data_IF_953032745286
#
_entry.id   IF_953032745286
#
_cell.length_a   1.000
_cell.length_b   1.000
_cell.length_c   1.000
_cell.angle_alpha   90.00
_cell.angle_beta   90.00
_cell.angle_gamma   90.00
#
_symmetry.space_group_name_H-M   'P 1'
#
loop_
_entity.id
_entity.type
_entity.pdbx_description
1 polymer ?
#
# COMPACT_ATOMS: atom_id res chain seq x y z
N UNK A 1 -13.97 -16.58 -7.61
CA UNK A 1 -14.08 -18.11 -6.22
C UNK A 1 -15.16 -18.79 -6.83
N UNK A 2 -15.71 -20.15 -6.74
CA UNK A 2 -16.36 -20.99 -6.69
C UNK A 2 -17.62 -20.03 -6.55
N UNK A 3 -18.28 -19.26 -6.08
CA UNK A 3 -19.36 -18.87 -4.96
C UNK A 3 -20.00 -17.73 -5.85
N UNK A 4 -19.35 -17.44 -6.48
CA UNK A 4 -19.53 -15.99 -7.64
C UNK A 4 -20.32 -16.40 -8.44
N UNK A 5 -19.90 -17.88 -9.06
CA UNK A 5 -20.44 -18.47 -10.16
C UNK A 5 -21.79 -19.05 -9.58
N UNK A 6 -21.86 -19.97 -8.92
CA UNK A 6 -22.62 -20.48 -8.16
C UNK A 6 -24.21 -19.63 -7.83
N UNK A 7 -24.18 -18.72 -7.00
CA UNK A 7 -24.97 -17.59 -6.60
C UNK A 7 -25.55 -16.71 -7.30
N UNK A 8 -24.44 -15.97 -8.14
CA UNK A 8 -25.09 -15.04 -9.02
C UNK A 8 -25.89 -14.37 -8.89
N UNK A 9 -25.65 -12.56 -8.24
CA UNK A 9 -26.45 -11.62 -7.65
C UNK A 9 -27.70 -11.82 -6.37
N UNK A 10 -27.11 -13.27 -5.76
CA UNK A 10 -27.85 -13.54 -4.54
C UNK A 10 -26.78 -13.17 -2.89
N UNK A 11 -25.68 -12.51 -3.20
CA UNK A 11 -25.15 -12.17 -2.61
C UNK A 11 -24.29 -11.32 -2.51
N UNK A 12 -23.59 -10.51 -1.31
CA UNK A 12 -23.09 -9.17 -1.07
C UNK A 12 -21.54 -9.41 -0.02
N UNK A 13 -20.73 -8.80 -1.55
CA UNK A 13 -19.55 -9.29 -0.10
C UNK A 13 -19.32 -7.94 0.34
N UNK A 14 -18.52 -8.59 1.84
CA UNK A 14 -18.22 -7.59 2.84
C UNK A 14 -16.59 -8.24 2.74
N UNK A 15 -15.90 -7.29 2.53
CA UNK A 15 -14.21 -7.14 2.71
C UNK A 15 -14.12 -7.25 4.01
N UNK A 16 -13.07 -7.74 4.49
CA UNK A 16 -12.31 -7.38 5.88
C UNK A 16 -10.76 -7.42 6.06
N UNK A 17 -10.50 -6.37 6.36
CA UNK A 17 -9.25 -6.12 5.86
C UNK A 17 -8.34 -5.93 7.67
N UNK A 18 -7.37 -6.58 7.75
CA UNK A 18 -6.22 -5.99 8.73
C UNK A 18 -6.77 -4.84 9.55
N UNK A 19 -6.86 -4.97 11.00
CA UNK A 19 -6.90 -3.45 11.56
C UNK A 19 -6.50 -2.53 10.59
N UNK A 20 -7.42 -1.04 10.86
CA UNK A 20 -6.82 0.13 10.85
C UNK A 20 -5.93 0.94 11.62
N UNK A 21 -5.36 1.69 11.66
CA UNK A 21 -4.63 2.28 13.19
C UNK A 21 -5.30 2.90 14.05
N UNK A 22 -6.64 3.37 13.89
CA UNK A 22 -7.88 3.63 15.05
C UNK A 22 -8.26 2.39 15.64
N UNK A 23 -8.60 1.14 14.83
CA UNK A 23 -9.05 -0.03 15.49
C UNK A 23 -7.50 -1.02 16.22
N UNK A 24 -6.39 -0.56 15.92
CA UNK A 24 -5.27 -0.80 16.19
C UNK A 24 -5.26 -0.59 17.77
N UNK A 25 -5.39 1.30 17.69
CA UNK A 25 -5.33 2.19 19.24
C UNK A 25 -6.74 1.42 19.80
N UNK A 26 -7.48 1.27 19.93
CA UNK A 26 -8.76 0.48 20.62
C UNK A 26 -8.32 -0.88 21.25
N UNK A 27 -7.62 -1.46 20.24
CA UNK A 27 -7.27 -3.14 20.72
C UNK A 27 -6.07 -2.76 21.82
N UNK A 28 -5.40 -2.20 21.77
CA UNK A 28 -4.81 -1.78 22.64
C UNK A 28 -5.38 -1.05 23.79
N UNK A 29 -6.13 -0.51 23.82
CA UNK A 29 -6.93 0.56 25.13
C UNK A 29 -6.03 1.81 25.05
N UNK A 30 -5.54 2.67 24.08
CA UNK A 30 -4.97 3.22 23.61
C UNK A 30 -5.72 4.71 23.38
N UNK A 31 -6.28 5.50 24.32
CA UNK A 31 -7.47 6.32 24.03
C UNK A 31 -6.72 7.74 23.62
N UNK A 32 -7.44 8.66 22.56
CA UNK A 32 -6.86 9.66 21.90
C UNK A 32 -7.87 10.79 21.49
N UNK A 33 -7.41 11.82 21.23
CA UNK A 33 -8.66 12.84 20.92
C UNK A 33 -7.65 13.98 20.64
N UNK A 34 -8.28 14.64 19.72
CA UNK A 34 -7.24 16.01 19.15
C UNK A 34 -6.92 16.85 20.57
N UNK A 35 -7.88 16.88 21.56
CA UNK A 35 -6.81 17.56 22.71
C UNK A 35 -5.78 17.08 23.20
N UNK A 36 -6.24 15.68 23.62
CA UNK A 36 -5.06 14.86 24.10
C UNK A 36 -3.80 14.32 23.34
N UNK A 37 -3.90 15.05 21.83
CA UNK A 37 -2.75 14.54 21.14
C UNK A 37 -1.58 16.21 21.18
N UNK A 38 -1.85 16.88 21.94
CA UNK A 38 -1.36 18.11 22.23
C UNK A 38 -0.49 17.96 23.30
N UNK A 39 -0.98 17.00 24.18
CA UNK A 39 -0.12 17.01 25.57
C UNK A 39 0.65 15.28 24.85
N UNK A 40 2.02 15.96 25.75
CA UNK A 40 3.61 14.80 25.15
C UNK A 40 3.10 13.57 25.25
N UNK A 41 2.06 13.07 26.84
CA UNK A 41 2.48 11.87 26.77
C UNK A 41 1.09 10.99 26.44
N UNK A 42 0.27 11.39 26.16
CA UNK A 42 -0.57 10.89 25.00
C UNK A 42 -0.26 10.73 23.49
N UNK A 43 0.58 11.86 22.99
CA UNK A 43 1.04 11.56 21.83
C UNK A 43 2.19 10.57 21.74
N UNK A 44 2.94 10.27 22.70
CA UNK A 44 3.91 9.54 22.85
C UNK A 44 3.34 7.99 23.04
N UNK A 45 1.79 8.18 23.58
CA UNK A 45 1.95 6.68 23.44
C UNK A 45 1.11 6.42 22.33
N UNK A 46 0.26 6.73 21.33
CA UNK A 46 0.05 6.83 20.20
C UNK A 46 1.34 6.72 18.93
N UNK A 47 1.97 7.43 19.14
CA UNK A 47 3.10 7.32 18.82
C UNK A 47 4.34 5.42 18.55
N UNK A 48 4.38 5.33 20.42
CA UNK A 48 4.61 4.03 20.09
C UNK A 48 3.93 2.76 19.51
N UNK A 49 2.25 2.98 19.47
CA UNK A 49 1.69 1.95 19.26
C UNK A 49 1.82 1.81 17.47
N UNK A 50 1.82 3.27 16.78
CA UNK A 50 2.18 4.03 15.46
C UNK A 50 3.58 2.92 15.42
N UNK A 51 4.42 3.29 15.99
CA UNK A 51 5.72 2.07 15.70
C UNK A 51 5.42 1.03 14.78
N UNK A 52 4.69 0.09 16.19
CA UNK A 52 4.60 -1.36 16.48
C UNK A 52 3.64 -1.41 14.88
N UNK A 53 2.14 -0.88 15.32
CA UNK A 53 1.71 -0.70 14.13
C UNK A 53 2.23 -0.97 12.43
N UNK A 54 3.05 0.27 12.25
CA UNK A 54 3.43 0.61 10.86
C UNK A 54 4.35 -0.73 10.65
N UNK A 55 5.60 -1.41 11.51
CA UNK A 55 6.61 -2.51 11.34
C UNK A 55 6.15 -4.02 11.16
N UNK A 56 5.12 -4.19 12.01
CA UNK A 56 3.76 -5.39 12.35
C UNK A 56 2.63 -5.28 11.76
N UNK A 57 2.35 -4.53 11.01
CA UNK A 57 0.78 -4.31 10.56
C UNK A 57 -0.43 -4.47 11.58
N UNK A 58 -2.04 -4.96 11.30
CA UNK A 58 -2.92 -5.11 11.91
C UNK A 58 -3.71 -6.01 12.34
N UNK A 59 -3.12 -7.20 11.97
CA UNK A 59 -3.62 -8.64 11.57
C UNK A 59 -4.16 -8.96 13.19
N UNK A 60 -5.03 -8.68 13.09
CA UNK A 60 -6.24 -9.48 14.55
C UNK A 60 -5.16 -10.19 15.75
N UNK A 61 -4.87 -11.61 15.63
CA UNK A 61 -4.53 -12.17 15.85
C UNK A 61 -2.99 -11.97 16.52
N UNK A 62 -1.94 -11.25 15.89
CA UNK A 62 -0.50 -10.82 15.59
C UNK A 62 -0.76 -9.62 16.67
N UNK A 63 -1.83 -8.88 16.76
CA UNK A 63 -1.93 -7.11 17.61
C UNK A 63 -1.03 -7.31 19.02
N UNK A 64 -1.48 -8.33 19.25
CA UNK A 64 -1.19 -8.68 21.46
C UNK A 64 -0.06 -9.73 21.18
N UNK A 65 0.35 -9.88 20.64
CA UNK A 65 1.54 -10.63 20.45
C UNK A 65 2.51 -10.34 20.39
N UNK A 66 3.82 -10.93 21.36
CA UNK A 66 5.24 -10.64 21.88
C UNK A 66 5.79 -10.91 20.51
N UNK A 67 5.80 -12.39 19.94
CA UNK A 67 6.63 -12.74 18.92
C UNK A 67 5.51 -12.30 17.14
N UNK A 68 5.40 -11.34 17.31
CA UNK A 68 5.06 -11.00 15.96
C UNK A 68 5.42 -11.39 14.62
N UNK A 69 6.31 -11.19 14.42
CA UNK A 69 7.64 -11.86 13.45
C UNK A 69 7.39 -13.19 12.99
N UNK A 70 7.34 -14.34 14.00
CA UNK A 70 7.20 -15.64 14.17
C UNK A 70 5.53 -16.12 13.50
N UNK A 71 4.62 -15.26 13.93
CA UNK A 71 3.22 -15.19 13.35
C UNK A 71 3.00 -15.02 12.07
N UNK A 72 3.47 -13.56 11.79
CA UNK A 72 3.54 -13.21 10.65
C UNK A 72 3.88 -13.67 9.23
N UNK A 73 5.50 -14.57 9.79
CA UNK A 73 6.02 -15.80 8.95
C UNK A 73 5.28 -16.98 8.71
N UNK A 74 3.96 -17.25 10.06
CA UNK A 74 3.11 -18.60 9.57
C UNK A 74 2.14 -18.49 8.81
N UNK A 75 1.45 -16.67 9.28
CA UNK A 75 0.51 -16.06 8.02
C UNK A 75 0.64 -16.08 6.46
N UNK A 76 1.88 -15.99 6.30
CA UNK A 76 2.36 -15.69 5.25
C UNK A 76 2.98 -17.20 4.25
N UNK A 77 3.54 -17.73 5.41
CA UNK A 77 3.67 -19.32 4.71
C UNK A 77 2.10 -20.05 4.53
N UNK A 78 1.16 -19.74 4.99
CA UNK A 78 -0.09 -20.41 4.98
C UNK A 78 -0.73 -20.02 3.97
N UNK A 79 -0.55 -18.37 3.42
CA UNK A 79 -1.32 -18.04 2.39
C UNK A 79 -0.30 -18.06 1.17
N UNK A 80 0.77 -18.33 1.06
CA UNK A 80 1.64 -18.78 -0.11
C UNK A 80 2.08 -20.06 -0.34
N UNK A 81 1.70 -20.86 0.40
CA UNK A 81 1.67 -22.84 0.24
C UNK A 81 0.38 -23.16 -0.11
N UNK A 82 -0.15 -22.59 1.12
CA UNK A 82 -2.17 -23.30 0.95
C UNK A 82 -2.74 -22.45 0.35
N UNK A 83 -2.96 -21.32 -0.11
CA UNK A 83 -4.02 -20.41 -0.74
C UNK A 83 -3.59 -19.99 -2.10
N UNK A 84 -2.19 -19.68 -2.35
CA UNK A 84 -1.51 -19.30 -3.78
C UNK A 84 -1.16 -20.59 -4.43
N UNK A 85 0.27 -21.84 -3.77
CA UNK A 85 0.38 -22.22 -4.28
C UNK A 85 -0.88 -23.80 -4.59
N UNK A 86 -1.03 -24.59 -3.42
CA UNK A 86 -1.91 -25.16 -3.49
C UNK A 86 -2.99 -25.69 -4.12
N UNK A 87 -3.42 -24.28 -3.82
CA UNK A 87 -5.35 -23.79 -4.65
C UNK A 87 -5.03 -24.07 -5.99
N UNK A 88 -3.78 -23.84 -6.45
CA UNK A 88 -3.64 -23.33 -7.83
C UNK A 88 -2.92 -24.47 -8.39
N UNK A 89 -2.90 -25.30 -7.81
CA UNK A 89 -2.01 -26.25 -8.43
C UNK A 89 0.18 -26.15 -8.90
N UNK A 90 0.14 -24.77 -8.20
CA UNK A 90 1.61 -24.30 -8.86
C UNK A 90 2.97 -25.49 -8.28
N UNK A 91 3.55 -25.97 -9.12
CA UNK A 91 4.78 -26.95 -8.94
C UNK A 91 5.80 -26.15 -8.99
N UNK A 92 6.14 -24.89 -9.44
CA UNK A 92 7.64 -23.68 -9.35
C UNK A 92 7.33 -23.08 -7.82
N UNK A 93 7.07 -23.75 -7.01
CA UNK A 93 7.31 -22.94 -5.27
C UNK A 93 7.99 -22.12 -5.40
N UNK A 94 9.72 -22.11 -5.98
CA UNK A 94 10.18 -21.24 -5.22
C UNK A 94 10.39 -20.45 -6.38
N UNK A 95 9.87 -20.35 -7.52
CA UNK A 95 9.90 -19.57 -8.55
C UNK A 95 9.06 -18.45 -8.47
N UNK A 96 7.90 -18.87 -7.62
CA UNK A 96 6.53 -18.14 -6.99
C UNK A 96 7.19 -17.34 -5.64
N UNK A 97 8.06 -18.17 -4.76
CA UNK A 97 8.72 -17.39 -3.63
C UNK A 97 9.77 -16.21 -4.14
N UNK A 98 10.45 -16.23 -5.05
CA UNK A 98 11.71 -15.37 -5.53
C UNK A 98 10.52 -14.54 -6.15
N UNK A 99 10.04 -14.32 -7.14
CA UNK A 99 8.20 -13.26 -7.52
C UNK A 99 7.69 -12.68 -6.42
N UNK A 100 7.06 -13.32 -5.67
CA UNK A 100 7.00 -12.54 -4.33
C UNK A 100 7.72 -11.44 -3.85
N UNK A 101 9.20 -11.91 -3.23
CA UNK A 101 10.05 -11.21 -2.80
C UNK A 101 10.52 -10.20 -3.39
N UNK A 102 10.52 -10.53 -4.83
CA UNK A 102 10.99 -9.35 -6.16
C UNK A 102 9.99 -8.03 -6.05
N UNK A 103 8.57 -8.65 -6.32
CA UNK A 103 7.34 -7.46 -5.74
C UNK A 103 7.60 -6.46 -4.73
N UNK A 104 7.97 -7.55 -3.05
CA UNK A 104 8.22 -6.60 -2.05
C UNK A 104 8.86 -5.16 -2.56
N UNK A 105 10.51 -5.78 -2.79
CA UNK A 105 11.67 -4.76 -3.23
C UNK A 105 10.53 -3.62 -4.68
N UNK A 106 9.98 -4.03 -5.22
CA UNK A 106 9.44 -3.16 -6.53
C UNK A 106 8.49 -2.34 -5.63
N UNK A 107 7.94 -2.35 -4.55
CA UNK A 107 6.48 -1.98 -4.36
C UNK A 107 6.01 -0.88 -4.65
N UNK A 108 7.25 0.80 -4.79
CA UNK A 108 7.15 1.88 -5.49
C UNK A 108 7.15 1.87 -6.92
N UNK A 109 7.05 0.88 -7.86
CA UNK A 109 7.48 1.14 -9.20
C UNK A 109 6.43 0.29 -9.81
N UNK A 110 5.55 0.41 -11.13
CA UNK A 110 4.82 0.26 -11.55
C UNK A 110 5.83 -1.51 -12.52
N UNK A 111 5.10 -2.73 -12.10
CA UNK A 111 5.90 -3.61 -12.43
C UNK A 111 5.99 -4.09 -13.90
N UNK A 112 6.83 -4.57 -14.22
CA UNK A 112 6.81 -4.97 -15.50
C UNK A 112 7.27 -6.68 -15.47
N UNK A 113 6.06 -7.51 -15.91
CA UNK A 113 6.01 -9.13 -16.13
C UNK A 113 7.53 -9.85 -16.76
N UNK A 114 7.70 -9.04 -17.66
CA UNK A 114 9.01 -9.84 -18.52
C UNK A 114 10.11 -9.35 -17.67
N UNK A 115 10.50 -8.18 -17.06
CA UNK A 115 11.39 -8.09 -16.13
C UNK A 115 11.40 -9.30 -15.10
N UNK A 116 9.98 -8.84 -14.44
CA UNK A 116 9.80 -10.16 -13.06
C UNK A 116 10.29 -11.51 -13.32
N UNK A 117 9.60 -12.02 -14.68
CA UNK A 117 10.18 -13.31 -15.37
C UNK A 117 11.85 -13.50 -15.76
N UNK A 118 12.33 -12.73 -16.26
CA UNK A 118 13.84 -12.78 -16.21
C UNK A 118 14.36 -12.52 -15.03
N UNK A 119 14.35 -12.13 -14.15
CA UNK A 119 15.38 -12.42 -12.62
C UNK A 119 14.99 -13.40 -12.09
N UNK A 120 13.55 -13.96 -11.88
CA UNK A 120 13.15 -15.30 -11.52
C UNK A 120 13.74 -16.57 -12.46
N UNK A 121 14.16 -16.04 -13.63
CA UNK A 121 14.93 -17.02 -14.52
C UNK A 121 16.47 -17.54 -13.69
N UNK A 122 16.93 -15.99 -13.71
CA UNK A 122 18.39 -15.94 -13.65
C UNK A 122 18.95 -16.70 -11.82
N UNK A 123 17.96 -16.85 -11.56
CA UNK A 123 18.07 -17.83 -9.99
C UNK A 123 17.82 -19.50 -10.31
N UNK A 124 17.82 -20.00 -11.37
CA UNK A 124 17.77 -21.12 -11.99
C UNK A 124 16.39 -21.84 -12.09
N UNK A 125 15.47 -20.81 -11.49
CA UNK A 125 13.76 -21.16 -11.65
C UNK A 125 13.18 -20.62 -13.15
N UNK A 126 12.94 -21.47 -13.94
CA UNK A 126 12.60 -20.78 -15.20
C UNK A 126 11.05 -20.17 -15.03
N UNK A 127 10.92 -18.90 -15.32
CA UNK A 127 9.21 -18.43 -15.17
C UNK A 127 8.96 -17.80 -16.46
N UNK A 128 7.70 -18.09 -17.00
CA UNK A 128 7.15 -17.44 -18.21
C UNK A 128 6.99 -16.12 -17.67
N UNK A 129 6.49 -15.14 -19.08
CA UNK A 129 5.77 -13.95 -18.29
C UNK A 129 4.63 -14.16 -18.26
N UNK A 130 3.90 -15.07 -18.78
CA UNK A 130 2.46 -15.82 -18.79
C UNK A 130 2.32 -16.19 -17.23
N UNK A 131 3.12 -17.20 -17.29
CA UNK A 131 2.41 -17.24 -15.25
C UNK A 131 3.24 -16.52 -14.41
N UNK A 132 3.91 -15.87 -14.93
CA UNK A 132 4.16 -14.19 -13.57
C UNK A 132 2.85 -13.08 -13.40
N UNK A 133 2.16 -13.24 -14.95
CA UNK A 133 0.86 -12.74 -14.67
C UNK A 133 -0.49 -13.52 -13.88
N UNK A 134 -0.39 -14.84 -13.99
CA UNK A 134 -1.07 -15.51 -13.08
C UNK A 134 -0.57 -16.23 -12.27
N UNK A 135 0.30 -15.98 -11.26
CA UNK A 135 0.86 -16.06 -10.20
C UNK A 135 0.45 -14.40 -9.02
N UNK A 136 0.87 -13.64 -9.93
CA UNK A 136 0.23 -11.77 -9.24
C UNK A 136 -1.34 -12.52 -8.84
N UNK A 137 -2.03 -12.73 -10.05
CA UNK A 137 -3.47 -12.62 -9.89
C UNK A 137 -4.20 -14.06 -8.98
N UNK A 138 -3.24 -14.69 -9.04
CA UNK A 138 -3.45 -16.00 -7.85
C UNK A 138 -3.20 -15.10 -5.94
N UNK A 139 -2.03 -14.04 -6.11
CA UNK A 139 -1.65 -13.45 -4.87
C UNK A 139 -2.78 -12.53 -4.83
N UNK A 140 -3.51 -12.03 -5.66
CA UNK A 140 -4.61 -11.02 -5.59
C UNK A 140 -5.46 -11.51 -5.27
N UNK A 141 -6.09 -13.04 -5.70
CA UNK A 141 -7.42 -13.48 -5.33
C UNK A 141 -7.28 -14.08 -3.81
N UNK A 142 -6.01 -14.43 -3.46
CA UNK A 142 -5.70 -14.90 -1.98
C UNK A 142 -5.41 -13.99 -1.18
N UNK A 143 -5.95 -12.28 -1.71
CA UNK A 143 -5.85 -10.97 -0.43
C UNK A 143 -4.57 -10.72 0.06
N UNK A 144 -3.11 -11.30 -0.90
CA UNK A 144 -1.76 -11.30 -0.40
C UNK A 144 -1.47 -9.92 -0.86
N UNK A 145 -2.18 -9.20 -2.13
CA UNK A 145 -1.51 -8.14 -2.96
C UNK A 145 -2.93 -7.72 -3.12
N UNK A 146 -2.65 -6.22 -3.03
CA UNK A 146 -3.53 -5.04 -4.00
C UNK A 146 -3.18 -4.28 -5.40
N UNK A 147 -3.73 -4.68 -6.07
CA UNK A 147 -3.26 -3.68 -7.54
C UNK A 147 -4.00 -2.32 -6.94
N UNK A 148 -2.95 -0.98 -7.79
CA UNK A 148 -3.69 0.43 -8.43
C UNK A 148 -2.81 0.64 -9.88
N UNK A 149 -3.97 1.16 -10.48
CA UNK A 149 -3.60 1.37 -11.82
C UNK A 149 -3.44 2.43 -11.91
N UNK A 150 -2.64 2.87 -13.15
CA UNK A 150 -1.87 4.32 -13.95
C UNK A 150 -3.46 4.62 -14.70
N UNK A 151 -3.75 6.19 -13.98
CA UNK A 151 -4.94 6.84 -14.45
C UNK A 151 -4.53 7.30 -16.12
N UNK A 152 -3.68 7.86 -16.07
CA UNK A 152 -3.43 8.27 -17.32
C UNK A 152 -2.50 7.07 -18.51
N UNK A 153 -2.83 5.98 -17.98
CA UNK A 153 -2.55 4.74 -19.03
C UNK A 153 -4.05 4.15 -19.99
N UNK A 154 -3.47 3.89 -21.14
CA UNK A 154 -4.79 3.06 -21.91
C UNK A 154 -5.09 1.51 -21.23
N UNK A 155 -6.02 1.27 -21.96
CA UNK A 155 -6.40 -0.40 -21.07
C UNK A 155 -5.92 -1.37 -21.48
N UNK A 156 -4.55 -1.66 -22.84
CA UNK A 156 -3.73 -2.56 -22.95
C UNK A 156 -2.84 -2.32 -21.75
N UNK A 157 -2.40 -0.87 -21.41
CA UNK A 157 -1.18 -0.96 -20.41
C UNK A 157 -1.88 -0.93 -19.31
N UNK A 158 -2.75 -0.61 -18.83
CA UNK A 158 -3.51 -0.91 -16.89
C UNK A 158 -2.93 -2.69 -16.87
N UNK A 159 -3.40 -3.13 -17.91
CA UNK A 159 -2.94 -4.87 -17.45
C UNK A 159 -1.61 -4.94 -17.13
N UNK A 160 -0.23 -4.22 -17.51
CA UNK A 160 0.86 -4.62 -18.31
C UNK A 160 1.59 -3.04 -17.26
N UNK A 161 1.16 -2.46 -16.42
CA UNK A 161 1.98 -1.39 -15.99
C UNK A 161 1.03 -1.09 -14.40
N UNK A 162 1.04 -1.73 -13.65
CA UNK A 162 0.47 -1.35 -12.38
C UNK A 162 1.30 -1.57 -11.33
N UNK A 163 1.14 -0.81 -10.10
CA UNK A 163 1.49 -1.07 -9.24
C UNK A 163 0.70 -1.77 -7.53
N UNK A 164 1.43 -2.58 -7.05
CA UNK A 164 1.03 -3.99 -6.22
C UNK A 164 1.54 -3.78 -4.71
N UNK A 165 0.72 -3.35 -3.98
CA UNK A 165 0.67 -2.97 -2.45
C UNK A 165 0.67 -4.36 -1.54
N UNK A 166 0.69 -4.80 -0.66
CA UNK A 166 0.58 -5.85 0.06
C UNK A 166 0.00 -5.71 1.01
N UNK A 167 -1.12 -6.31 1.14
CA UNK A 167 -2.19 -6.05 2.36
C UNK A 167 -2.18 -5.47 3.34
N UNK A 168 -1.11 -6.01 3.96
CA UNK A 168 -0.53 -5.62 5.19
C UNK A 168 0.74 -4.98 5.41
N UNK A 169 1.61 -4.37 6.20
CA UNK A 169 2.77 -3.81 6.45
C UNK A 169 3.75 -4.83 6.93
N UNK A 170 3.18 -5.92 7.87
CA UNK A 170 4.00 -6.47 8.83
C UNK A 170 4.61 -7.97 7.63
N UNK A 171 3.61 -8.19 6.88
CA UNK A 171 3.69 -8.96 5.82
C UNK A 171 4.67 -8.89 4.53
N UNK A 172 4.33 -7.08 4.24
CA UNK A 172 5.72 -6.79 3.51
C UNK A 172 6.96 -6.52 3.99
N UNK A 173 7.00 -6.20 5.63
CA UNK A 173 8.46 -6.12 6.54
C UNK A 173 9.09 -7.36 6.90
N UNK A 174 8.64 -8.51 6.19
CA UNK A 174 9.46 -9.73 6.64
C UNK A 174 10.40 -9.54 5.31
N UNK A 175 10.01 -8.97 4.28
CA UNK A 175 10.78 -8.92 2.93
C UNK A 175 12.13 -7.59 2.50
N UNK A 176 11.83 -7.19 3.59
CA UNK A 176 12.57 -6.19 3.41
C UNK A 176 13.96 -5.94 4.58
N UNK A 177 14.69 -5.33 3.98
CA UNK A 177 16.11 -4.78 5.30
C UNK A 177 15.86 -3.50 5.46
N UNK A 178 16.16 -2.77 4.36
CA UNK A 178 15.73 -1.22 5.18
C UNK A 178 13.85 -0.68 4.34
N UNK A 179 13.26 -1.01 4.97
CA UNK A 179 11.73 -1.03 4.03
C UNK A 179 10.92 0.51 4.53
N UNK A 180 11.70 1.35 5.29
CA UNK A 180 10.52 2.56 5.74
C UNK A 180 10.16 3.05 5.14
N UNK A 181 10.47 3.98 3.92
CA UNK A 181 9.69 4.14 2.76
C UNK A 181 9.02 3.58 1.91
N UNK A 182 9.70 2.18 1.45
CA UNK A 182 8.18 1.31 1.07
C UNK A 182 7.37 0.99 2.14
N UNK A 183 7.38 0.63 3.65
CA UNK A 183 6.18 0.15 4.23
C UNK A 183 5.40 1.76 4.32
N UNK A 184 5.82 3.16 4.70
CA UNK A 184 5.41 4.32 4.24
C UNK A 184 3.96 4.42 3.23
N UNK A 185 4.70 4.12 2.11
CA UNK A 185 4.05 4.21 0.70
C UNK A 185 2.96 2.77 0.77
N UNK A 186 3.30 2.26 1.14
CA UNK A 186 2.53 0.90 0.87
C UNK A 186 1.37 0.55 2.25
N UNK A 187 1.82 1.45 3.56
CA UNK A 187 0.37 1.67 4.50
C UNK A 187 -0.42 2.91 3.76
N UNK A 188 -0.03 3.77 2.78
CA UNK A 188 -1.10 5.03 2.30
C UNK A 188 -1.74 4.30 1.52
N UNK A 189 -1.43 3.61 0.54
CA UNK A 189 -2.30 2.77 -0.49
C UNK A 189 -3.37 1.67 0.25
N UNK A 190 -2.76 1.08 1.31
CA UNK A 190 -3.76 0.11 1.62
C UNK A 190 -4.83 0.68 2.63
N UNK A 191 -4.88 1.95 3.07
CA UNK A 191 -5.59 2.67 3.66
C UNK A 191 -6.77 3.19 2.87
N UNK A 192 -5.95 3.39 1.81
CA UNK A 192 -7.02 3.97 1.05
C UNK A 192 -7.40 3.53 -0.03
N UNK A 193 -6.98 2.48 -0.43
CA UNK A 193 -7.65 0.95 -0.92
C UNK A 193 -8.92 0.58 -0.02
N UNK A 194 -8.98 0.76 1.25
CA UNK A 194 -9.94 0.28 2.83
C UNK A 194 -10.81 1.56 2.44
N UNK A 195 -9.82 2.62 2.47
CA UNK A 195 -11.68 3.69 2.28
C UNK A 195 -12.12 3.76 1.15
N UNK A 196 -11.64 4.44 -0.13
CA UNK A 196 -12.45 4.17 -1.07
C UNK A 196 -12.72 2.75 -2.19
N UNK A 197 -12.19 1.65 -1.75
CA UNK A 197 -12.16 0.50 -2.60
C UNK A 197 -11.18 0.17 -3.58
N UNK A 198 -11.36 -0.58 -4.68
CA UNK A 198 -10.17 -1.55 -5.08
C UNK A 198 -10.05 -0.95 -6.44
N UNK A 199 -11.30 -1.06 -7.38
CA UNK A 199 -11.50 -0.89 -8.67
C UNK A 199 -12.10 0.28 -8.70
N UNK A 200 -11.39 1.54 -9.88
CA UNK A 200 -11.80 2.73 -10.19
C UNK A 200 -12.15 3.49 -9.29
N UNK A 201 -11.02 3.05 -7.66
CA UNK A 201 -11.08 4.54 -6.84
C UNK A 201 -10.00 5.30 -7.16
N UNK A 202 -9.07 4.41 -6.45
CA UNK A 202 -7.49 4.67 -6.24
C UNK A 202 -6.78 4.69 -7.26
N UNK A 203 -5.90 5.78 -8.12
CA UNK A 203 -4.82 5.34 -9.34
C UNK A 203 -3.58 6.10 -8.25
N UNK A 204 -2.77 5.97 -9.21
CA UNK A 204 -1.51 6.29 -9.24
C UNK A 204 -1.57 7.16 -10.57
N UNK A 205 -0.60 8.12 -11.20
CA UNK A 205 -0.65 9.03 -12.40
C UNK A 205 1.20 8.47 -12.90
N UNK A 206 1.30 8.50 -13.74
CA UNK A 206 2.69 8.75 -14.44
C UNK A 206 2.81 8.73 -15.99
N UNK A 207 2.99 9.45 -16.53
CA UNK A 207 3.34 10.15 -17.71
C UNK A 207 3.61 11.47 -17.46
N UNK A 208 4.68 11.40 -17.87
CA UNK A 208 5.77 12.41 -17.54
C UNK A 208 6.34 13.34 -16.35
N UNK A 209 5.32 13.01 -15.24
CA UNK A 209 5.64 13.14 -13.53
C UNK A 209 4.98 11.77 -13.23
N UNK A 210 5.64 11.78 -12.14
CA UNK A 210 4.84 10.75 -11.36
C UNK A 210 4.16 11.09 -10.26
N UNK A 211 2.60 10.97 -9.42
CA UNK A 211 2.19 11.27 -8.16
C UNK A 211 2.27 9.70 -7.67
N UNK A 212 2.13 9.39 -6.48
CA UNK A 212 1.84 8.38 -5.86
C UNK A 212 0.33 7.67 -5.94
N UNK A 213 -0.78 8.59 -5.26
CA UNK A 213 -2.12 8.58 -5.39
C UNK A 213 -2.95 9.48 -6.11
N UNK A 214 -3.88 9.07 -6.35
CA UNK A 214 -4.89 10.13 -7.30
C UNK A 214 -6.44 9.45 -6.95
N UNK A 215 -7.30 10.25 -6.27
CA UNK A 215 -8.53 9.97 -5.92
C UNK A 215 -9.38 10.48 -6.81
N UNK A 216 -10.62 9.96 -7.99
CA UNK A 216 -11.09 11.34 -8.84
C UNK A 216 -12.20 11.27 -8.11
N UNK A 217 -12.67 10.77 -7.54
CA UNK A 217 -14.35 10.81 -6.60
C UNK A 217 -13.77 12.37 -5.62
N UNK A 218 -12.59 12.04 -5.25
CA UNK A 218 -12.28 13.56 -4.31
C UNK A 218 -11.35 14.69 -4.63
N UNK A 219 -11.11 14.23 -5.97
CA UNK A 219 -9.93 15.35 -6.60
C UNK A 219 -8.82 14.87 -5.93
N UNK A 220 -8.64 14.52 -4.94
CA UNK A 220 -7.14 14.45 -4.10
C UNK A 220 -6.08 13.74 -4.95
N UNK A 221 -4.80 15.12 -4.72
CA UNK A 221 -3.73 14.65 -5.52
C UNK A 221 -2.87 13.99 -4.08
N UNK A 222 -2.23 13.10 -4.09
CA UNK A 222 -0.97 12.36 -2.57
C UNK A 222 -0.03 12.05 -3.11
N UNK A 223 1.16 12.61 -2.78
CA UNK A 223 2.40 12.47 -2.63
C UNK A 223 2.62 11.58 -1.19
N UNK A 224 3.87 10.72 -1.47
CA UNK A 224 4.12 9.91 -0.09
C UNK A 224 5.94 9.93 0.11
N UNK A 225 6.06 10.59 0.83
CA UNK A 225 7.93 10.70 1.16
C UNK A 225 8.02 10.91 2.57
N UNK A 226 8.86 9.56 2.45
CA UNK A 226 9.79 9.41 4.21
C UNK A 226 9.72 10.93 4.95
N UNK A 227 10.92 11.82 3.93
CA UNK A 227 10.65 13.10 4.38
C UNK A 227 10.89 14.19 3.47
N UNK A 228 10.70 15.34 3.84
CA UNK A 228 10.99 16.58 2.92
C UNK A 228 11.90 17.65 3.29
N UNK A 229 12.54 17.49 4.33
CA UNK A 229 13.49 18.34 4.93
C UNK A 229 14.31 18.83 3.95
N UNK A 230 14.78 17.99 3.19
CA UNK A 230 15.77 17.94 2.16
C UNK A 230 14.82 19.01 1.14
N UNK A 231 15.60 19.92 0.17
CA UNK A 231 14.53 21.08 -0.66
C UNK A 231 14.43 20.51 -1.53
N UNK A 232 15.44 19.56 -2.36
CA UNK A 232 15.33 18.93 -3.71
C UNK A 232 14.00 17.98 -3.63
N UNK A 233 13.96 17.13 -2.31
CA UNK A 233 12.87 16.45 -2.57
C UNK A 233 11.90 16.87 -2.22
N UNK A 234 11.73 18.10 -1.27
CA UNK A 234 10.41 18.97 -1.68
C UNK A 234 10.16 19.45 -2.78
N UNK A 235 10.78 20.03 -3.77
CA UNK A 235 10.14 21.00 -4.74
C UNK A 235 10.35 19.57 -5.54
N UNK A 236 10.62 18.17 -6.10
CA UNK A 236 10.34 17.60 -6.89
C UNK A 236 8.94 16.74 -6.24
N UNK A 237 8.28 16.03 -4.96
CA UNK A 237 7.19 16.13 -4.51
C UNK A 237 5.94 17.62 -4.58
N UNK A 238 6.87 18.62 -4.27
CA UNK A 238 5.48 20.02 -4.84
C UNK A 238 5.23 19.97 -6.10
N UNK A 239 6.35 20.17 -7.22
CA UNK A 239 6.17 20.14 -8.34
C UNK A 239 5.00 18.82 -9.00
N UNK A 240 5.55 17.71 -8.59
CA UNK A 240 4.34 16.57 -9.30
C UNK A 240 3.14 17.32 -8.77
N UNK A 241 3.12 17.80 -8.14
CA UNK A 241 1.30 17.79 -7.57
C UNK A 241 1.21 18.95 -8.46
N UNK A 242 1.36 19.83 -8.55
CA UNK A 242 1.54 21.28 -9.00
C UNK A 242 1.17 20.74 -10.85
N UNK A 243 2.22 19.97 -11.28
CA UNK A 243 2.52 19.40 -12.22
C UNK A 243 1.33 18.60 -13.26
N UNK A 244 0.20 17.64 -12.02
CA UNK A 244 -0.78 16.99 -11.91
C UNK A 244 -1.99 17.89 -11.83
N UNK A 245 -2.15 19.20 -11.56
CA UNK A 245 -3.21 19.81 -11.56
C UNK A 245 -3.47 20.76 -13.00
N UNK A 246 -2.81 20.63 -13.58
CA UNK A 246 -2.93 20.64 -14.83
C UNK A 246 -3.53 20.04 -16.22
N UNK A 247 -3.37 18.74 -15.95
CA UNK A 247 -3.72 17.60 -16.53
C UNK A 247 -4.84 16.94 -16.01
N UNK A 248 -5.17 17.01 -14.69
CA UNK A 248 -6.30 16.32 -13.67
C UNK A 248 -6.97 17.38 -13.04
N UNK A 249 -8.10 17.48 -12.93
CA UNK A 249 -9.33 18.02 -11.36
C UNK A 249 -8.55 17.47 -10.33
N UNK A 250 -7.73 18.98 -9.38
CA UNK A 250 -7.37 18.36 -8.24
C UNK A 250 -7.98 19.79 -7.31
N UNK A 251 -8.42 19.66 -6.28
CA UNK A 251 -9.13 20.28 -5.23
C UNK A 251 -8.21 20.18 -3.76
N UNK A 252 -7.62 18.66 -3.90
CA UNK A 252 -6.65 18.99 -2.23
C UNK A 252 -5.52 18.19 -2.79
N UNK A 253 -4.25 18.93 -1.85
CA UNK A 253 -2.93 18.10 -2.41
C UNK A 253 -1.89 17.75 -0.87
N UNK A 254 -1.86 16.73 -0.97
CA UNK A 254 -1.45 16.12 0.50
C UNK A 254 0.28 15.62 -0.14
N UNK A 255 1.08 15.87 0.79
CA UNK A 255 2.89 15.28 1.21
C UNK A 255 1.82 14.49 1.84
N UNK A 256 2.23 12.71 2.31
CA UNK A 256 2.19 11.75 3.44
C UNK A 256 3.83 11.86 3.61
N UNK A 257 3.71 12.55 5.06
CA UNK A 257 5.54 12.09 5.27
C UNK A 257 5.46 11.15 6.65
N UNK A 258 6.38 10.66 7.19
CA UNK A 258 6.29 9.68 8.39
C UNK A 258 6.45 10.61 9.78
N UNK A 259 6.75 11.62 9.95
CA UNK A 259 6.59 12.77 11.22
C UNK A 259 6.54 14.63 10.60
N UNK A 260 6.72 14.75 9.73
CA UNK A 260 7.01 16.47 9.35
C UNK A 260 5.40 16.93 9.47
N UNK A 261 4.97 18.07 9.68
CA UNK A 261 3.63 18.68 9.38
C UNK A 261 4.14 20.16 9.29
N UNK A 262 3.34 20.32 8.25
CA UNK A 262 3.37 21.86 7.31
C UNK A 262 2.68 22.45 6.58
N UNK A 263 2.17 23.53 6.19
CA UNK A 263 1.60 24.15 5.09
C UNK A 263 2.38 24.82 3.85
N UNK A 264 2.73 24.46 2.72
CA UNK A 264 3.21 24.97 1.73
C UNK A 264 1.63 25.78 1.06
N UNK A 265 2.65 26.75 0.64
CA UNK A 265 1.48 27.69 -0.20
C UNK A 265 2.13 27.49 -1.85
N UNK A 266 0.89 27.42 -2.45
CA UNK A 266 0.79 27.67 -4.04
C UNK A 266 0.64 28.98 -4.68
N UNK A 267 1.55 29.51 -5.82
CA UNK A 267 1.74 30.89 -6.78
C UNK A 267 -0.17 31.22 -6.75
N UNK A 268 -1.04 30.00 -6.92
CA UNK A 268 -2.44 30.20 -7.32
C UNK A 268 -3.33 30.43 -5.98
N UNK A 269 -3.17 30.53 -5.13
CA UNK A 269 -3.94 30.53 -3.30
C UNK A 269 -4.20 29.08 -3.20
N UNK A 270 -4.26 28.55 -3.54
CA UNK A 270 -3.58 26.58 -3.53
C UNK A 270 -2.70 26.32 -2.37
N UNK A 271 -3.29 25.29 -1.50
CA UNK A 271 -2.16 25.47 -0.13
C UNK A 271 -1.93 23.49 -1.01
N UNK A 272 -0.97 23.01 -0.37
CA UNK A 272 0.21 21.62 0.05
C UNK A 272 -0.37 21.71 1.07
N UNK A 273 -0.85 20.18 2.07
CA UNK A 273 -1.15 19.92 3.35
C UNK A 273 0.59 18.82 3.40
N UNK A 274 0.80 19.09 4.37
CA UNK A 274 2.37 17.82 4.53
C UNK A 274 1.57 17.67 5.86
N UNK A 275 1.39 16.00 5.98
CA UNK A 275 0.53 15.65 6.89
C UNK A 275 1.49 14.36 7.80
N UNK A 276 1.83 14.07 8.85
CA UNK A 276 2.44 12.82 9.18
C UNK A 276 1.63 11.72 9.49
N UNK A 277 1.82 10.32 8.83
CA UNK A 277 0.57 9.09 8.23
C UNK A 277 0.26 8.92 9.48
N UNK A 278 0.71 8.66 10.79
CA UNK A 278 0.24 8.37 11.79
C UNK A 278 -1.35 9.56 12.32
N UNK A 279 -0.84 10.84 12.06
CA UNK A 279 -2.44 11.67 12.27
C UNK A 279 -3.10 11.53 11.05
N UNK A 280 -2.97 11.33 9.56
CA UNK A 280 -3.89 11.03 8.58
C UNK A 280 -4.30 9.85 8.58
N UNK A 281 -3.86 8.91 9.51
CA UNK A 281 -4.61 7.85 9.50
C UNK A 281 -5.55 7.47 10.76
N UNK A 282 -5.56 8.38 11.71
CA UNK A 282 -6.60 9.14 12.26
C UNK A 282 -7.47 10.18 11.50
N UNK A 283 -7.59 10.79 10.69
CA UNK A 283 -8.00 11.77 10.03
C UNK A 283 -9.30 10.90 9.07
N UNK A 284 -8.72 9.41 8.00
CA UNK A 284 -9.13 8.98 7.58
C UNK A 284 -10.25 8.29 7.45
N UNK A 285 -11.91 8.75 7.69
CA UNK A 285 -12.51 8.04 8.47
C UNK A 285 -13.50 7.97 6.96
#
# INVERSE_FOLDING_TARGET
SDIQTTLGGRYITINVYPYSFPEFLEVHRTAYDELSLLGTESRAAVMNRFIDYFHNGGFPEGALLAAKRNYLTSVYQKIYLGDIAARNAITNTFGLKIMIKKLAESIKQPISFNRIANIVSTTGSKLSTTSAIKYVEYAESAWLLQRINNIAAKLAEKESNSKYYFTDNGILNLFLIDGNTSLLENLVAISLIRQFGKEDAVFFYNKGIEVDFYIPEKEWAIQVSYSIKDLETRERETDALIKLSKVLPCKRFLVITFDEESVLQMDNHSRIEVIPVWKWLLMLR
#
